data_IF_065724549152
#
_entry.id   IF_065724549152
#
_cell.length_a   1.000
_cell.length_b   1.000
_cell.length_c   1.000
_cell.angle_alpha   90.00
_cell.angle_beta   90.00
_cell.angle_gamma   90.00
#
_symmetry.space_group_name_H-M   'P 1'
#
loop_
_entity.id
_entity.type
_entity.pdbx_description
1 polymer ?
#
# COMPACT_ATOMS: atom_id res chain seq x y z
N UNK A 1 23.11 1.77 -9.09
CA UNK A 1 21.80 2.58 -9.94
C UNK A 1 20.57 2.23 -8.59
N UNK A 2 20.98 0.73 -7.73
CA UNK A 2 19.84 0.44 -6.93
C UNK A 2 20.40 1.14 -5.72
N UNK A 3 21.60 1.36 -5.00
CA UNK A 3 21.85 2.44 -4.02
C UNK A 3 21.07 3.54 -3.54
N UNK A 4 20.92 4.28 -4.93
CA UNK A 4 20.62 5.81 -5.43
C UNK A 4 18.98 6.01 -4.91
N UNK A 5 18.63 4.81 -5.22
CA UNK A 5 16.93 4.81 -4.86
C UNK A 5 16.81 4.25 -3.51
N UNK A 6 17.84 3.86 -2.61
CA UNK A 6 17.27 3.57 -1.41
C UNK A 6 17.78 4.82 -0.33
N UNK A 7 18.35 5.98 -0.59
CA UNK A 7 19.05 6.94 0.21
C UNK A 7 18.66 8.17 -0.46
N UNK A 8 18.83 9.69 0.31
CA UNK A 8 18.16 10.57 0.36
C UNK A 8 16.70 10.96 -0.37
N UNK A 9 16.96 12.38 -0.97
CA UNK A 9 15.51 12.80 -1.73
C UNK A 9 15.09 11.74 -3.01
N UNK A 10 15.93 11.35 -3.49
CA UNK A 10 15.40 10.44 -4.90
C UNK A 10 14.93 9.15 -4.46
N UNK A 11 15.12 8.62 -3.13
CA UNK A 11 14.68 7.13 -2.67
C UNK A 11 13.08 7.83 -1.73
N UNK A 12 12.99 8.92 -0.94
CA UNK A 12 11.88 9.47 -1.23
C UNK A 12 11.02 9.87 -2.06
N UNK A 13 11.45 10.58 -3.28
CA UNK A 13 10.64 10.36 -4.24
C UNK A 13 10.28 9.33 -5.20
N UNK A 14 10.93 8.13 -5.09
CA UNK A 14 10.33 7.03 -5.29
C UNK A 14 9.29 6.17 -4.56
N UNK A 15 9.39 6.39 -3.30
CA UNK A 15 8.14 6.03 -2.70
C UNK A 15 7.03 6.59 -2.79
N UNK A 16 7.57 7.98 -2.88
CA UNK A 16 6.29 9.15 -3.28
C UNK A 16 5.47 8.18 -4.34
N UNK A 17 6.38 7.94 -5.77
CA UNK A 17 5.72 7.70 -6.94
C UNK A 17 5.12 6.03 -7.02
N UNK A 18 5.55 5.15 -6.24
CA UNK A 18 5.45 3.96 -5.56
C UNK A 18 4.46 4.26 -4.98
N UNK A 19 3.65 5.18 -4.11
CA UNK A 19 2.25 5.28 -3.49
C UNK A 19 1.47 5.54 -4.36
N UNK A 20 1.45 6.81 -5.29
CA UNK A 20 0.63 6.93 -6.21
C UNK A 20 0.18 5.80 -7.34
N UNK A 21 1.49 5.16 -7.67
CA UNK A 21 0.99 4.22 -8.90
C UNK A 21 0.08 2.80 -8.21
N UNK A 22 0.98 2.39 -6.54
CA UNK A 22 -0.23 1.44 -5.93
C UNK A 22 -1.30 1.77 -5.97
N UNK A 23 -1.86 2.98 -5.12
CA UNK A 23 -3.34 3.73 -5.69
C UNK A 23 -3.78 3.52 -6.30
N UNK A 24 -3.33 3.90 -7.44
CA UNK A 24 -4.28 4.71 -8.60
C UNK A 24 -4.44 2.84 -9.41
N UNK A 25 -3.26 1.28 -8.81
CA UNK A 25 -3.44 0.46 -9.86
C UNK A 25 -4.77 -0.32 -9.06
N UNK A 26 -4.48 0.16 -7.42
CA UNK A 26 -5.09 -0.71 -6.36
C UNK A 26 -6.75 0.19 -6.56
N UNK A 27 -6.60 0.89 -6.88
CA UNK A 27 -8.37 1.65 -7.57
C UNK A 27 -9.02 0.73 -8.86
N UNK A 28 -8.16 0.03 -9.30
CA UNK A 28 -8.41 -0.18 -10.26
C UNK A 28 -8.85 -2.08 -10.42
N UNK A 29 -7.61 -2.92 -9.29
CA UNK A 29 -7.95 -3.74 -9.05
C UNK A 29 -7.21 -4.04 -7.86
N UNK A 30 -8.01 -5.27 -7.25
CA UNK A 30 -7.13 -5.68 -5.63
C UNK A 30 -5.73 -6.25 -5.93
N UNK A 31 -4.88 -6.68 -6.82
CA UNK A 31 -3.83 -7.05 -7.46
C UNK A 31 -3.04 -5.68 -7.05
N UNK A 32 -3.54 -4.54 -7.60
CA UNK A 32 -2.33 -3.38 -7.56
C UNK A 32 -2.06 -3.29 -5.68
N UNK A 33 -3.02 -3.84 -4.72
CA UNK A 33 -2.15 -4.02 -3.57
C UNK A 33 -0.80 -4.48 -3.57
N UNK A 34 -0.38 -5.78 -3.95
CA UNK A 34 0.44 -6.97 -3.98
C UNK A 34 1.46 -6.00 -4.56
N UNK A 35 1.29 -5.62 -6.17
CA UNK A 35 2.43 -4.90 -7.07
C UNK A 35 2.36 -3.50 -6.18
N UNK A 36 2.08 -3.39 -5.29
CA UNK A 36 2.21 -1.85 -4.63
C UNK A 36 3.47 -2.51 -3.33
N UNK A 37 3.14 -3.13 -2.49
CA UNK A 37 3.90 -3.96 -1.86
C UNK A 37 5.11 -4.23 -2.32
N UNK A 38 5.16 -5.15 -3.14
CA UNK A 38 6.35 -5.35 -4.31
C UNK A 38 7.30 -4.06 -4.59
N UNK A 39 6.59 -3.02 -5.45
CA UNK A 39 7.54 -2.07 -5.37
C UNK A 39 7.66 -0.97 -4.20
N UNK A 40 7.68 -1.36 -2.87
CA UNK A 40 7.65 -0.46 -2.23
C UNK A 40 8.94 -1.69 -1.24
N UNK A 41 8.52 -2.81 -1.69
CA UNK A 41 9.93 -3.86 -1.08
C UNK A 41 11.58 -3.39 -1.84
N UNK A 42 11.19 -3.27 -2.88
CA UNK A 42 12.31 -3.16 -4.21
C UNK A 42 13.14 -1.49 -3.86
N UNK A 43 12.62 -0.87 -3.55
CA UNK A 43 12.83 0.63 -2.93
C UNK A 43 12.96 1.01 -1.50
N UNK A 44 12.93 0.54 -0.66
CA UNK A 44 13.15 0.02 0.92
C UNK A 44 14.53 -0.34 1.33
N UNK A 45 14.82 0.51 2.19
CA UNK A 45 16.62 0.52 2.45
C UNK A 45 16.70 -0.42 3.36
N UNK A 46 15.94 -1.05 4.06
CA UNK A 46 15.94 -2.02 5.20
C UNK A 46 14.46 -3.29 5.14
N UNK A 47 13.98 -4.41 5.84
CA UNK A 47 13.12 -4.72 6.31
C UNK A 47 12.09 -4.29 7.14
N UNK A 48 12.50 -3.83 7.93
CA UNK A 48 11.91 -2.53 8.70
C UNK A 48 11.64 -1.59 8.39
N UNK A 49 12.23 -1.14 7.17
CA UNK A 49 11.75 0.29 6.62
C UNK A 49 10.62 -0.19 5.15
N UNK A 50 10.74 -1.43 4.92
CA UNK A 50 9.91 -2.44 3.93
C UNK A 50 8.54 -2.54 4.38
N UNK A 51 8.35 -2.90 5.79
CA UNK A 51 7.03 -3.60 6.63
C UNK A 51 6.49 -1.84 6.93
N UNK A 52 7.55 -0.92 7.35
CA UNK A 52 6.63 0.69 7.75
C UNK A 52 5.62 0.79 6.14
N UNK A 53 6.44 0.90 5.02
CA UNK A 53 6.31 1.52 4.17
C UNK A 53 5.13 0.83 3.40
N UNK A 54 5.07 -0.85 3.78
CA UNK A 54 3.76 -1.19 3.24
C UNK A 54 2.77 -1.24 3.73
N UNK A 55 3.13 -0.85 5.47
CA UNK A 55 1.82 -0.58 6.83
C UNK A 55 1.55 0.82 6.28
N UNK A 56 1.78 2.00 5.84
CA UNK A 56 1.65 2.92 5.79
C UNK A 56 1.01 3.21 4.46
N UNK A 57 1.28 2.67 3.19
CA UNK A 57 0.48 2.47 2.28
C UNK A 57 -0.93 1.33 2.45
N UNK A 58 -1.04 0.76 3.02
CA UNK A 58 -2.12 0.02 3.48
C UNK A 58 -3.10 0.48 4.49
N UNK A 59 -2.61 2.03 5.50
CA UNK A 59 -3.61 2.66 6.13
C UNK A 59 -4.02 3.75 5.11
N UNK A 60 -2.99 4.50 4.29
CA UNK A 60 -3.37 5.14 3.26
C UNK A 60 -4.47 4.54 2.21
N UNK A 61 -4.60 3.68 1.93
CA UNK A 61 -5.39 3.09 1.20
C UNK A 61 -6.78 2.91 1.79
N UNK A 62 -6.56 2.41 3.09
CA UNK A 62 -7.97 2.08 3.59
C UNK A 62 -8.66 3.44 3.82
N UNK A 63 -7.82 4.46 4.80
CA UNK A 63 -8.71 5.72 4.75
C UNK A 63 -9.16 5.76 3.50
N UNK A 64 -8.63 6.28 1.89
CA UNK A 64 -8.75 7.08 0.99
C UNK A 64 -9.63 6.05 0.28
N UNK A 65 -10.29 4.58 0.87
CA UNK A 65 -11.11 3.87 0.02
C UNK A 65 -12.64 4.41 1.25
N UNK A 66 -12.27 4.65 2.69
CA UNK A 66 -13.57 4.85 3.69
C UNK A 66 -13.79 6.58 3.20
N UNK A 67 -12.74 7.62 2.46
CA UNK A 67 -13.25 8.20 2.34
C UNK A 67 -13.97 8.81 1.12
N UNK A 68 -13.75 8.30 0.10
CA UNK A 68 -14.10 7.29 -1.55
C UNK A 68 -15.87 7.37 -0.98
N UNK A 69 -16.29 6.56 -0.16
CA UNK A 69 -17.35 5.48 0.30
C UNK A 69 -18.38 7.10 1.43
N UNK A 70 -16.76 7.44 2.20
CA UNK A 70 -18.15 9.12 3.00
C UNK A 70 -18.48 9.74 1.41
N UNK A 71 -17.27 10.24 0.88
CA UNK A 71 -18.17 11.42 -0.40
C UNK A 71 -19.26 10.74 -1.33
N UNK A 72 -19.76 9.13 -1.46
CA UNK A 72 -20.49 9.18 -2.27
C UNK A 72 -21.98 8.54 -1.29
N UNK A 73 -21.85 8.89 0.03
CA UNK A 73 -23.03 8.48 1.16
C UNK A 73 -22.65 6.85 1.35
N UNK A 74 -21.92 5.92 1.11
CA UNK A 74 -22.09 4.86 1.36
C UNK A 74 -21.75 4.06 2.51
N UNK A 75 -20.82 4.87 3.16
CA UNK A 75 -19.61 4.48 3.97
C UNK A 75 -20.60 3.73 5.32
N UNK A 76 -21.97 3.97 5.37
CA UNK A 76 -22.73 3.39 6.37
C UNK A 76 -23.43 2.56 6.20
N UNK A 77 -23.45 1.76 4.67
CA UNK A 77 -23.77 0.78 4.32
C UNK A 77 -22.83 -0.24 4.27
N UNK A 78 -21.14 0.31 3.71
CA UNK A 78 -20.26 -0.71 3.68
C UNK A 78 -19.60 -0.59 5.19
N UNK A 79 -19.60 -0.09 6.28
CA UNK A 79 -19.64 -0.82 7.61
C UNK A 79 -20.78 -1.20 8.27
N UNK A 80 -22.02 -1.37 7.59
CA UNK A 80 -22.92 -2.75 7.59
C UNK A 80 -22.81 -3.82 7.22
N UNK A 81 -21.96 -3.77 6.02
CA UNK A 81 -22.24 -4.83 5.75
C UNK A 81 -21.20 -6.33 5.43
N UNK A 82 -21.34 -6.51 6.89
CA UNK A 82 -21.18 -7.40 7.96
C UNK A 82 -19.43 -7.59 7.45
N UNK A 83 -19.03 -8.41 6.82
CA UNK A 83 -17.61 -9.27 6.58
C UNK A 83 -16.64 -7.54 5.84
N UNK A 84 -17.03 -7.48 4.87
CA UNK A 84 -16.91 -6.60 3.75
C UNK A 84 -15.38 -5.47 4.42
N UNK A 85 -16.03 -4.96 5.63
CA UNK A 85 -14.71 -4.23 6.20
C UNK A 85 -13.82 -4.65 6.56
N UNK A 86 -13.91 -5.46 6.87
CA UNK A 86 -12.65 -6.72 7.35
C UNK A 86 -11.72 -7.35 6.40
N UNK A 87 -12.42 -7.99 5.07
CA UNK A 87 -12.03 -8.41 3.93
C UNK A 87 -11.09 -7.10 3.77
N UNK A 88 -11.87 -5.53 3.30
CA UNK A 88 -11.15 -4.21 3.07
C UNK A 88 -9.19 -4.08 3.60
N UNK A 89 -9.77 -4.42 5.03
CA UNK A 89 -8.59 -4.27 6.13
C UNK A 89 -7.36 -5.45 5.88
N UNK A 90 -7.93 -6.56 5.82
CA UNK A 90 -6.90 -7.99 5.79
C UNK A 90 -6.42 -8.05 4.23
N UNK A 91 -7.42 -7.78 3.13
CA UNK A 91 -6.64 -7.16 2.02
C UNK A 91 -5.37 -6.71 1.63
N UNK A 92 -5.84 -5.30 2.53
CA UNK A 92 -4.78 -3.86 2.45
C UNK A 92 -3.20 -4.14 3.21
N UNK A 93 -3.47 -5.59 4.10
CA UNK A 93 -2.46 -5.65 4.42
C UNK A 93 -1.29 -6.81 4.08
N UNK A 94 -2.01 -7.56 2.70
CA UNK A 94 -1.50 -7.96 1.23
C UNK A 94 -0.35 -7.18 1.04
N UNK A 95 -0.10 -5.65 0.90
CA UNK A 95 1.00 -4.61 1.01
C UNK A 95 2.13 -4.80 1.69
N UNK A 96 1.95 -4.89 3.88
CA UNK A 96 3.16 -4.78 4.14
C UNK A 96 3.95 -6.52 3.91
N UNK A 97 3.26 -7.70 3.81
CA UNK A 97 3.49 -8.53 3.90
C UNK A 97 4.22 -9.06 2.27
N UNK A 98 4.15 -8.58 1.38
CA UNK A 98 4.92 -8.63 -0.21
C UNK A 98 6.24 -8.10 -0.26
N UNK A 99 5.90 -6.40 0.61
CA UNK A 99 7.08 -5.35 0.74
C UNK A 99 7.71 -6.67 1.14
N UNK A 100 7.50 -6.94 2.77
CA UNK A 100 8.80 -7.76 3.41
C UNK A 100 9.24 -8.58 2.80
N UNK A 101 8.17 -9.47 2.01
CA UNK A 101 8.75 -10.76 1.24
C UNK A 101 9.89 -10.35 -0.07
N UNK A 102 9.43 -9.39 -0.40
CA UNK A 102 10.23 -8.68 -1.57
C UNK A 102 11.81 -8.27 -1.27
N UNK A 103 11.78 -7.53 0.17
CA UNK A 103 12.71 -6.94 0.38
C UNK A 103 13.98 -7.90 1.12
N UNK A 104 13.31 -9.30 1.86
CA UNK A 104 14.02 -10.61 2.19
C UNK A 104 15.12 -11.62 1.13
N UNK A 105 14.25 -11.18 -0.49
CA UNK A 105 14.74 -12.00 -1.12
C UNK A 105 15.61 -11.40 -2.01
N UNK A 106 15.73 -10.26 -2.37
CA UNK A 106 16.47 -9.12 -2.56
C UNK A 106 17.83 -8.40 -2.47
#
# INVERSE_FOLDING_TARGET
MRDALRSGRTGEAAVGVVFVVGLAASAVHWTGIVAAGVLLGVVAPSVRRAFVFGLEFSLVLVAAFAGWMAWHGALAAWVGAGPLPLVTVAAALLAPVAAVGTRLLD
#
